data_IF_407415877748
#
_entry.id   IF_407415877748
#
_cell.length_a   1.000
_cell.length_b   1.000
_cell.length_c   1.000
_cell.angle_alpha   90.00
_cell.angle_beta   90.00
_cell.angle_gamma   90.00
#
_symmetry.space_group_name_H-M   'P 1'
#
loop_
_entity.id
_entity.type
_entity.pdbx_description
1 polymer ?
#
# COMPACT_ATOMS: atom_id res chain seq x y z
N UNK A 1 -18.10 1.29 -9.25
CA UNK A 1 -17.60 2.05 -7.88
C UNK A 1 -17.93 1.29 -6.76
N UNK A 2 -17.28 0.86 -6.51
CA UNK A 2 -17.42 -0.19 -4.89
C UNK A 2 -17.84 0.93 -3.44
N UNK A 3 -18.78 1.75 -3.07
CA UNK A 3 -19.65 2.22 -2.46
C UNK A 3 -18.77 1.49 -0.80
N UNK A 4 -17.95 2.25 0.00
CA UNK A 4 -17.40 1.94 1.14
C UNK A 4 -18.12 2.13 2.67
N UNK A 5 -18.32 1.07 3.03
CA UNK A 5 -19.41 1.52 4.38
C UNK A 5 -18.85 1.94 5.58
N UNK A 6 -18.82 2.89 5.88
CA UNK A 6 -18.19 3.89 7.07
C UNK A 6 -18.91 3.32 7.98
N UNK A 7 -17.75 2.41 9.57
CA UNK A 7 -18.37 2.11 10.10
C UNK A 7 -17.94 3.04 11.49
N UNK A 8 -19.00 2.87 12.64
CA UNK A 8 -18.40 3.43 14.00
C UNK A 8 -18.16 2.63 15.09
N UNK A 9 -17.75 3.27 15.88
CA UNK A 9 -16.84 1.85 17.53
C UNK A 9 -18.55 2.07 17.78
N UNK A 10 -18.72 0.40 18.18
CA UNK A 10 -20.01 -0.23 18.40
C UNK A 10 -20.50 -1.43 17.74
N UNK A 11 -21.76 -1.96 18.27
CA UNK A 11 -21.72 -3.16 17.80
C UNK A 11 -21.61 -3.95 16.33
N UNK A 12 -21.95 -2.60 15.88
CA UNK A 12 -21.54 -3.25 13.89
C UNK A 12 -20.31 -3.29 13.41
N UNK A 13 -18.95 -2.48 14.24
CA UNK A 13 -17.66 -2.91 14.01
C UNK A 13 -17.20 -4.09 14.55
N UNK A 14 -17.74 -4.08 16.14
CA UNK A 14 -17.42 -5.23 16.81
C UNK A 14 -17.56 -6.69 16.53
N UNK A 15 -19.28 -6.82 15.40
CA UNK A 15 -19.26 -8.10 14.87
C UNK A 15 -18.45 -8.04 13.52
N UNK A 16 -18.40 -6.99 12.90
CA UNK A 16 -17.33 -7.17 11.83
C UNK A 16 -16.02 -7.79 11.69
N UNK A 17 -15.33 -7.20 13.26
CA UNK A 17 -14.46 -8.20 13.83
C UNK A 17 -14.57 -9.41 13.86
N UNK A 18 -15.77 -9.75 14.82
CA UNK A 18 -15.49 -11.19 14.80
C UNK A 18 -15.87 -12.11 13.79
N UNK A 19 -16.60 -11.61 13.18
CA UNK A 19 -16.87 -12.20 11.71
C UNK A 19 -15.47 -12.48 11.06
N UNK A 20 -14.71 -11.18 10.42
CA UNK A 20 -13.38 -11.91 9.92
C UNK A 20 -12.37 -12.48 10.94
N UNK A 21 -12.42 -12.08 12.32
CA UNK A 21 -11.08 -13.07 12.85
C UNK A 21 -11.31 -14.48 13.37
N UNK A 22 -12.96 -15.44 13.07
CA UNK A 22 -13.23 -16.02 13.04
C UNK A 22 -13.15 -16.92 12.04
N UNK A 23 -13.01 -16.20 10.66
CA UNK A 23 -12.86 -16.73 9.16
C UNK A 23 -11.79 -17.36 8.96
N UNK A 24 -10.92 -16.12 9.65
CA UNK A 24 -9.14 -16.36 8.96
C UNK A 24 -8.46 -17.18 10.17
N UNK A 25 -8.89 -17.49 11.31
CA UNK A 25 -8.41 -17.76 12.59
C UNK A 25 -8.87 -19.46 13.36
N UNK A 26 -7.96 -19.86 13.85
CA UNK A 26 -9.29 -21.27 14.49
C UNK A 26 -8.96 -20.64 16.39
N UNK A 27 -8.89 -19.50 16.76
CA UNK A 27 -9.14 -18.55 17.69
C UNK A 27 -10.61 -19.27 18.44
N UNK A 28 -10.23 -19.92 19.62
CA UNK A 28 -11.62 -20.16 20.65
C UNK A 28 -12.73 -18.70 20.92
N UNK A 29 -13.62 -19.47 20.41
CA UNK A 29 -14.58 -18.34 20.51
C UNK A 29 -14.82 -17.00 21.85
N UNK A 30 -14.12 -17.23 22.67
CA UNK A 30 -14.04 -16.33 23.88
C UNK A 30 -12.97 -15.01 23.60
N UNK A 31 -11.50 -15.88 22.90
CA UNK A 31 -10.77 -15.02 22.40
C UNK A 31 -11.30 -13.84 21.46
N UNK A 32 -11.58 -14.73 20.37
CA UNK A 32 -12.27 -13.97 19.04
C UNK A 32 -13.04 -12.55 19.95
N UNK A 33 -13.95 -13.15 20.88
CA UNK A 33 -14.52 -12.20 21.18
C UNK A 33 -13.99 -10.85 22.04
N UNK A 34 -12.78 -11.33 22.52
CA UNK A 34 -12.69 -10.27 23.40
C UNK A 34 -11.07 -9.47 22.30
N UNK A 35 -10.74 -10.09 21.50
CA UNK A 35 -9.84 -9.37 20.47
C UNK A 35 -10.48 -8.37 19.42
N UNK A 36 -11.70 -8.90 19.09
CA UNK A 36 -13.09 -8.04 18.77
C UNK A 36 -13.46 -6.67 19.41
N UNK A 37 -13.42 -6.91 20.49
CA UNK A 37 -13.90 -5.58 21.66
C UNK A 37 -12.95 -4.83 21.73
N UNK A 38 -11.47 -5.45 22.07
CA UNK A 38 -10.36 -4.53 22.01
C UNK A 38 -10.25 -3.72 21.02
N UNK A 39 -10.26 -4.13 19.66
CA UNK A 39 -9.80 -3.73 18.12
C UNK A 39 -11.18 -2.94 18.17
N UNK A 40 -12.32 -2.86 18.29
CA UNK A 40 -13.52 -1.64 18.55
C UNK A 40 -13.28 -0.55 19.29
N UNK A 41 -12.21 -0.61 20.61
CA UNK A 41 -12.44 0.30 21.92
C UNK A 41 -11.26 1.23 21.00
N UNK A 42 -10.39 0.27 20.20
CA UNK A 42 -8.72 0.86 19.85
C UNK A 42 -9.10 2.31 18.49
N UNK A 43 -10.41 1.96 17.26
CA UNK A 43 -10.41 2.21 16.11
C UNK A 43 -12.04 3.50 16.60
N UNK A 44 -11.35 4.32 16.09
CA UNK A 44 -11.80 5.54 15.93
C UNK A 44 -13.37 5.65 14.81
N UNK A 45 -12.86 4.88 13.73
CA UNK A 45 -13.47 5.20 12.41
C UNK A 45 -12.56 3.74 11.47
N UNK A 46 -13.97 3.50 10.80
CA UNK A 46 -13.02 2.02 9.53
C UNK A 46 -14.02 2.54 8.48
N UNK A 47 -13.65 2.61 7.76
CA UNK A 47 -13.62 2.23 6.06
C UNK A 47 -13.91 0.99 5.82
N UNK A 48 -15.02 0.12 5.91
CA UNK A 48 -15.39 -0.97 5.06
C UNK A 48 -15.64 -0.95 3.50
N UNK A 49 -14.38 -1.87 2.98
CA UNK A 49 -15.17 -1.82 1.71
C UNK A 49 -16.11 -3.43 1.11
N UNK A 50 -17.48 -2.81 0.83
CA UNK A 50 -18.26 -3.85 0.55
C UNK A 50 -17.70 -4.41 -1.06
N UNK A 51 -17.37 -5.56 -0.79
CA UNK A 51 -17.04 -6.33 -1.97
C UNK A 51 -18.56 -7.39 -1.88
N UNK A 52 -19.03 -7.64 -3.29
CA UNK A 52 -20.31 -8.23 -3.38
C UNK A 52 -20.11 -9.51 -2.95
N UNK A 53 -20.95 -10.36 -1.65
CA UNK A 53 -20.63 -11.44 -1.12
C UNK A 53 -20.36 -12.66 -2.41
N UNK A 54 -18.88 -13.18 -2.62
CA UNK A 54 -18.76 -14.85 -3.37
C UNK A 54 -19.82 -15.54 -2.73
N UNK A 55 -20.65 -15.66 -4.17
CA UNK A 55 -21.42 -17.27 -3.65
C UNK A 55 -20.81 -18.23 -3.10
N UNK A 56 -21.40 -19.16 -2.33
CA UNK A 56 -20.79 -20.43 -1.95
C UNK A 56 -19.78 -21.25 -3.03
N UNK A 57 -18.45 -20.99 -2.36
CA UNK A 57 -17.76 -21.87 -3.04
C UNK A 57 -17.72 -23.39 -3.06
N UNK A 58 -18.66 -24.16 -4.05
CA UNK A 58 -17.93 -25.43 -4.20
C UNK A 58 -16.52 -25.37 -5.07
N UNK A 59 -15.82 -25.77 -4.09
CA UNK A 59 -14.57 -26.11 -5.08
C UNK A 59 -14.98 -27.63 -5.91
N UNK A 60 -13.87 -27.29 -7.03
CA UNK A 60 -13.31 -26.90 -7.71
C UNK A 60 -13.24 -26.49 -9.20
N UNK A 61 -12.78 -25.95 -9.90
CA UNK A 61 -12.10 -26.21 -11.32
C UNK A 61 -11.13 -25.30 -11.57
N UNK A 62 -10.10 -25.14 -12.15
CA UNK A 62 -8.80 -24.68 -12.32
C UNK A 62 -9.32 -23.60 -13.54
N UNK A 63 -9.26 -22.38 -13.21
CA UNK A 63 -8.60 -21.17 -13.91
C UNK A 63 -8.00 -20.09 -13.67
N UNK A 64 -6.56 -20.41 -13.22
CA UNK A 64 -5.49 -19.56 -14.23
C UNK A 64 -6.08 -18.31 -13.46
N UNK A 65 -5.43 -17.89 -11.96
CA UNK A 65 -4.88 -16.81 -11.66
C UNK A 65 -4.15 -16.52 -12.06
N UNK A 66 -3.56 -15.03 -12.77
CA UNK A 66 -2.92 -14.57 -13.00
C UNK A 66 -2.30 -13.97 -11.47
N UNK A 67 -1.35 -14.26 -11.02
CA UNK A 67 -0.67 -14.35 -10.04
C UNK A 67 -0.06 -12.46 -9.88
N UNK A 68 0.14 -12.00 -8.76
CA UNK A 68 0.81 -10.52 -8.57
C UNK A 68 1.50 -11.05 -7.68
N UNK A 69 2.17 -12.77 -7.72
CA UNK A 69 3.67 -13.16 -7.21
C UNK A 69 4.51 -12.44 -7.99
N UNK A 70 4.79 -12.20 -9.28
CA UNK A 70 6.21 -12.13 -10.23
C UNK A 70 6.62 -11.40 -9.79
N UNK A 71 6.10 -9.61 -9.66
CA UNK A 71 6.66 -8.39 -8.70
C UNK A 71 7.06 -8.73 -7.41
N UNK A 72 6.80 -9.66 -6.49
CA UNK A 72 7.68 -9.71 -5.58
C UNK A 72 8.65 -10.71 -5.55
N UNK A 73 8.80 -11.68 -6.41
CA UNK A 73 10.27 -12.18 -6.41
C UNK A 73 11.13 -11.61 -7.30
N UNK A 74 10.51 -10.55 -8.42
CA UNK A 74 11.84 -9.72 -9.10
C UNK A 74 12.79 -8.80 -8.14
N UNK A 75 11.85 -8.43 -6.79
CA UNK A 75 12.73 -7.66 -5.86
C UNK A 75 13.22 -7.78 -4.54
N UNK A 76 13.21 -9.09 -4.53
CA UNK A 76 13.94 -10.06 -3.33
C UNK A 76 15.37 -10.12 -4.14
N UNK A 77 15.82 -10.07 -5.06
CA UNK A 77 17.65 -10.80 -5.38
C UNK A 77 18.24 -9.48 -4.89
N UNK A 78 17.79 -8.32 -4.76
CA UNK A 78 18.88 -7.39 -4.29
C UNK A 78 18.58 -7.15 -2.96
N UNK A 79 19.54 -8.02 -2.60
CA UNK A 79 19.71 -8.78 -0.84
C UNK A 79 19.27 -7.36 0.45
N UNK A 80 18.90 -6.59 -0.39
CA UNK A 80 18.83 -5.29 1.37
C UNK A 80 17.64 -4.28 0.80
N UNK A 81 17.51 -4.35 -0.89
CA UNK A 81 16.75 -3.24 -1.03
C UNK A 81 15.03 -3.34 -0.72
N UNK A 82 14.36 -2.39 -0.07
CA UNK A 82 13.01 -2.21 0.43
C UNK A 82 12.65 -0.71 -0.67
N UNK A 83 11.29 -0.81 -1.12
CA UNK A 83 11.04 0.12 -2.31
C UNK A 83 10.18 0.93 -1.34
N UNK A 84 9.59 0.66 -0.53
CA UNK A 84 8.86 0.93 1.27
C UNK A 84 9.58 1.44 1.93
N UNK A 85 11.17 1.24 2.21
CA UNK A 85 11.23 2.51 3.69
C UNK A 85 11.22 3.65 3.56
N UNK A 86 11.21 4.60 2.42
CA UNK A 86 10.39 5.62 2.97
C UNK A 86 9.11 5.78 1.55
N UNK A 87 8.74 7.03 2.30
CA UNK A 87 7.52 7.59 1.16
C UNK A 87 8.22 8.69 0.23
N UNK A 88 8.63 8.85 -0.91
CA UNK A 88 9.24 10.03 -2.26
C UNK A 88 8.10 11.21 -1.38
N UNK A 89 6.74 11.02 -1.21
CA UNK A 89 5.57 12.20 -1.33
C UNK A 89 5.64 12.81 0.27
N UNK A 90 6.27 12.14 1.36
CA UNK A 90 5.96 12.62 2.94
C UNK A 90 7.77 13.32 2.97
N UNK A 91 8.26 12.62 2.47
CA UNK A 91 9.95 13.28 2.68
C UNK A 91 10.29 14.37 1.83
N UNK A 92 9.56 14.56 0.45
CA UNK A 92 9.31 15.94 0.01
C UNK A 92 8.79 17.05 0.88
N UNK A 93 7.75 16.63 1.21
CA UNK A 93 6.74 17.59 1.78
C UNK A 93 7.35 18.38 3.29
N UNK A 94 8.25 16.93 4.13
CA UNK A 94 8.85 17.32 5.46
C UNK A 94 10.08 18.07 5.01
N UNK A 95 11.16 17.35 3.99
CA UNK A 95 12.26 17.68 3.74
C UNK A 95 12.88 18.48 2.66
N UNK A 96 11.68 19.10 1.41
CA UNK A 96 12.12 19.38 0.42
C UNK A 96 13.08 18.39 -0.63
N UNK A 97 13.04 18.95 -2.21
CA UNK A 97 13.37 18.01 -3.02
C UNK A 97 14.70 17.52 -2.72
N UNK A 98 15.39 18.84 -1.63
CA UNK A 98 17.07 18.16 -1.45
C UNK A 98 16.95 16.84 -0.85
N UNK A 99 16.00 17.10 0.34
CA UNK A 99 16.16 15.69 1.02
C UNK A 99 15.70 14.52 0.72
N UNK A 100 14.64 14.31 0.05
CA UNK A 100 14.40 13.35 -1.18
C UNK A 100 15.27 13.29 -1.77
N UNK A 101 16.11 14.31 -2.65
CA UNK A 101 17.45 13.88 -3.58
C UNK A 101 18.44 12.84 -2.69
N UNK A 102 18.99 13.61 -1.29
CA UNK A 102 19.80 12.66 -0.10
C UNK A 102 19.23 11.44 -0.02
N UNK A 103 18.16 10.99 0.06
CA UNK A 103 17.70 10.01 0.65
C UNK A 103 17.60 9.32 -0.65
N UNK A 104 17.20 9.41 -2.21
CA UNK A 104 17.75 8.47 -3.51
C UNK A 104 19.38 8.27 -3.65
N UNK A 105 19.58 9.06 -2.93
CA UNK A 105 21.71 8.54 -3.18
C UNK A 105 22.06 7.28 -2.77
N UNK A 106 21.18 7.17 -1.18
CA UNK A 106 21.23 5.97 -0.55
C UNK A 106 21.10 4.74 -1.46
N UNK A 107 20.51 4.99 -2.23
CA UNK A 107 20.09 3.73 -3.37
C UNK A 107 21.34 4.07 -4.52
N UNK A 108 22.08 3.05 -4.76
CA UNK A 108 22.98 2.70 -5.61
C UNK A 108 22.53 1.90 -7.01
N UNK A 109 21.51 1.11 -7.07
CA UNK A 109 21.63 0.84 -8.17
C UNK A 109 20.38 1.44 -9.19
N UNK A 110 20.42 1.63 -10.71
CA UNK A 110 19.50 2.07 -11.33
C UNK A 110 18.17 1.18 -11.25
N UNK A 111 18.18 -0.08 -11.14
CA UNK A 111 16.97 -0.92 -11.20
C UNK A 111 16.01 -0.88 -10.15
N UNK A 112 16.84 -0.55 -8.72
CA UNK A 112 16.40 -0.60 -7.36
C UNK A 112 15.51 1.28 -7.66
N UNK A 113 16.36 2.44 -7.73
CA UNK A 113 15.52 3.61 -8.37
C UNK A 113 14.32 3.28 -8.74
N UNK A 114 14.04 2.09 -10.07
CA UNK A 114 13.15 2.45 -11.05
C UNK A 114 11.70 1.28 -10.19
N UNK A 115 12.30 0.51 -9.56
CA UNK A 115 11.64 -0.30 -8.79
C UNK A 115 11.03 0.61 -7.09
N UNK A 116 11.93 1.87 -6.84
CA UNK A 116 11.07 2.58 -6.22
C UNK A 116 10.29 3.06 -6.50
N UNK A 117 11.02 4.25 -7.90
CA UNK A 117 9.69 4.75 -8.23
C UNK A 117 8.07 4.30 -8.78
N UNK A 118 8.13 3.37 -9.10
CA UNK A 118 7.02 1.79 -9.48
C UNK A 118 6.44 1.70 -8.33
N UNK A 119 7.20 1.68 -7.24
CA UNK A 119 5.92 1.61 -5.47
C UNK A 119 5.65 2.47 -5.14
N UNK A 120 5.85 3.91 -5.65
CA UNK A 120 5.19 5.26 -5.28
C UNK A 120 4.63 5.90 -6.00
N UNK A 121 4.20 5.06 -7.09
CA UNK A 121 3.67 5.18 -8.54
C UNK A 121 3.95 6.38 -9.43
N UNK A 122 4.98 6.92 -8.73
CA UNK A 122 5.92 8.46 -9.81
C UNK A 122 6.32 7.61 -11.33
N UNK A 123 6.03 8.03 -12.56
CA UNK A 123 6.34 7.83 -13.81
C UNK A 123 7.57 8.19 -14.16
N UNK A 124 8.28 7.18 -14.43
CA UNK A 124 9.90 7.57 -14.70
C UNK A 124 10.10 6.85 -16.10
N UNK A 125 10.41 7.75 -17.35
CA UNK A 125 10.45 7.23 -18.39
C UNK A 125 11.70 6.30 -18.76
N UNK A 126 11.42 4.74 -19.17
CA UNK A 126 11.95 3.68 -19.41
C UNK A 126 13.56 3.94 -20.70
N UNK A 127 13.33 5.55 -21.16
CA UNK A 127 14.54 5.73 -21.96
C UNK A 127 15.22 6.20 -20.81
N UNK A 128 15.18 6.62 -19.77
CA UNK A 128 16.13 7.04 -18.79
C UNK A 128 17.18 6.29 -18.04
N UNK A 129 18.75 6.03 -18.59
CA UNK A 129 19.28 4.73 -17.99
C UNK A 129 20.38 5.47 -16.82
N UNK A 130 21.11 6.62 -17.08
CA UNK A 130 21.61 7.07 -15.63
C UNK A 130 20.77 7.24 -14.62
N UNK A 131 21.56 6.72 -13.24
CA UNK A 131 21.21 6.80 -12.11
C UNK A 131 20.41 7.96 -11.44
N UNK A 132 21.76 9.32 -11.79
CA UNK A 132 21.47 10.78 -11.47
C UNK A 132 20.23 11.25 -11.97
N UNK A 133 19.74 10.91 -13.68
CA UNK A 133 18.69 11.30 -14.13
C UNK A 133 17.49 10.80 -13.73
N UNK A 134 17.50 9.55 -13.56
CA UNK A 134 16.42 8.50 -12.76
C UNK A 134 15.97 9.41 -11.63
N UNK A 135 16.87 9.55 -10.91
CA UNK A 135 17.07 10.37 -9.48
C UNK A 135 16.35 11.37 -9.55
N UNK A 136 16.78 12.51 -10.36
CA UNK A 136 16.05 13.71 -10.58
C UNK A 136 14.72 14.07 -11.41
N UNK A 137 14.23 12.25 -11.95
CA UNK A 137 13.19 12.46 -12.81
C UNK A 137 11.90 12.09 -11.83
N UNK A 138 12.58 11.38 -10.60
CA UNK A 138 11.42 10.69 -9.53
C UNK A 138 11.27 11.95 -8.56
N UNK A 139 12.27 13.46 -8.35
CA UNK A 139 11.99 14.44 -7.99
C UNK A 139 10.95 15.20 -8.32
N UNK A 140 11.10 15.37 -9.90
CA UNK A 140 9.92 16.19 -10.51
C UNK A 140 9.14 15.24 -10.43
N UNK A 141 8.51 14.18 -10.93
CA UNK A 141 7.14 13.77 -10.89
C UNK A 141 6.53 13.81 -9.67
N UNK A 142 7.54 13.87 -8.07
CA UNK A 142 6.81 13.87 -6.62
C UNK A 142 6.16 15.22 -7.09
N UNK A 143 7.60 16.24 -7.01
CA UNK A 143 6.67 17.54 -6.99
C UNK A 143 5.34 17.82 -7.99
N UNK A 144 5.31 17.51 -9.30
CA UNK A 144 4.24 17.51 -10.07
C UNK A 144 2.66 16.76 -9.45
N UNK A 145 3.15 16.03 -8.55
CA UNK A 145 1.87 14.92 -8.06
C UNK A 145 1.33 15.77 -6.67
N UNK A 146 2.65 16.76 -6.11
CA UNK A 146 1.95 17.25 -5.04
C UNK A 146 1.28 18.57 -5.33
N UNK A 147 1.91 19.38 -6.53
CA UNK A 147 1.59 20.22 -7.01
C UNK A 147 -0.05 19.83 -7.78
N UNK A 148 -0.22 18.89 -8.38
CA UNK A 148 -1.46 18.76 -8.78
C UNK A 148 -2.80 18.67 -7.24
N UNK A 149 -2.09 17.87 -6.30
CA UNK A 149 -3.02 17.84 -5.30
C UNK A 149 -2.98 18.56 -4.54
N UNK A 150 -2.63 19.84 -4.69
CA UNK A 150 -3.01 20.89 -3.94
C UNK A 150 -3.66 22.10 -4.89
N UNK A 151 -3.73 21.61 -6.30
CA UNK A 151 -4.35 22.09 -6.95
C UNK A 151 -6.14 21.78 -7.17
N UNK A 152 -6.28 20.35 -6.74
CA UNK A 152 -7.17 19.97 -6.79
C UNK A 152 -8.00 20.20 -5.45
N UNK A 153 -7.33 20.34 -4.36
CA UNK A 153 -7.82 20.84 -3.11
C UNK A 153 -8.34 22.37 -2.86
N UNK A 154 -7.72 22.94 -3.95
CA UNK A 154 -8.43 24.90 -3.61
C UNK A 154 -9.37 24.77 -4.99
#
# INVERSE_FOLDING_TARGET
MSKGKQLWPGDEMAMFFRAHIRRETTLEGEAADRLAAALTKAVNRMLVREMPEDPPVEAPKAAETATPAESNERHDRAENFNPYRFSALVTLAKHGSEGLMMRLQEIKSAESLRAFAEAQHVPVAASVKRTDDIRKAIVAGVERRLADRKAAAS
#
